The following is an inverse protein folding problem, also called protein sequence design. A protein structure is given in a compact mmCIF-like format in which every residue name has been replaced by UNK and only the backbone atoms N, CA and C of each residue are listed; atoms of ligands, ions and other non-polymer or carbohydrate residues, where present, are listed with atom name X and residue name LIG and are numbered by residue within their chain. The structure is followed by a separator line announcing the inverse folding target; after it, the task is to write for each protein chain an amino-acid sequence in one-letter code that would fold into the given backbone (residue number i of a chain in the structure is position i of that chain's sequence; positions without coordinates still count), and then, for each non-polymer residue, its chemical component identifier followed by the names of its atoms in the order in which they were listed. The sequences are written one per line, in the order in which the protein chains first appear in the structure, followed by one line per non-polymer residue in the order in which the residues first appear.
data_IF_615097333314
#
_entry.id   IF_615097333314
#
_cell.length_a   1.000
_cell.length_b   1.000
_cell.length_c   1.000
_cell.angle_alpha   90.00
_cell.angle_beta   90.00
_cell.angle_gamma   90.00
#
_symmetry.space_group_name_H-M   'P 1'
#
loop_
_entity.id
_entity.type
_entity.pdbx_description
1 polymer ?
#
# COMPACT_ATOMS: atom_id res chain seq x y z
N UNK A 1 13.13 22.40 10.64
CA UNK A 1 13.17 21.06 10.52
C UNK A 1 13.38 19.99 11.04
N UNK A 2 14.77 20.34 11.61
CA UNK A 2 15.84 19.52 12.17
C UNK A 2 15.07 18.97 13.88
N UNK A 3 14.18 19.27 14.53
CA UNK A 3 13.12 19.14 15.68
C UNK A 3 12.48 18.64 15.49
N UNK A 4 11.63 18.72 14.40
CA UNK A 4 10.64 17.98 13.63
C UNK A 4 10.96 15.88 13.69
N UNK A 5 12.05 16.16 12.69
CA UNK A 5 12.88 15.08 12.45
C UNK A 5 13.11 14.06 13.05
N UNK A 6 13.55 14.94 14.84
CA UNK A 6 14.25 13.81 15.44
C UNK A 6 12.82 13.73 16.15
N UNK A 7 11.82 14.12 16.42
CA UNK A 7 10.64 13.81 17.27
C UNK A 7 10.37 12.48 16.42
N UNK A 8 9.70 12.93 14.96
CA UNK A 8 9.69 11.91 14.27
C UNK A 8 10.67 10.27 14.36
N UNK A 9 11.77 10.40 14.37
CA UNK A 9 12.45 9.28 14.61
C UNK A 9 12.26 8.31 15.93
N UNK A 10 12.09 8.91 16.79
CA UNK A 10 11.61 8.89 18.03
C UNK A 10 10.44 7.15 18.27
N UNK A 11 9.37 7.02 17.26
CA UNK A 11 8.53 6.66 17.03
C UNK A 11 9.30 5.19 16.81
N UNK A 12 8.44 4.02 17.55
CA UNK A 12 8.72 2.60 17.36
C UNK A 12 8.78 1.98 15.74
N UNK A 13 9.84 1.69 15.53
CA UNK A 13 9.73 1.22 13.56
C UNK A 13 8.14 -0.15 13.42
N UNK A 14 7.85 -0.76 14.78
CA UNK A 14 7.03 -1.36 15.00
C UNK A 14 5.36 -0.84 14.76
N UNK A 15 5.61 0.28 15.84
CA UNK A 15 4.10 1.02 15.49
C UNK A 15 4.10 1.96 14.34
N UNK A 16 5.07 2.24 13.45
CA UNK A 16 4.98 2.52 11.95
C UNK A 16 4.21 1.51 11.02
N UNK A 17 4.43 0.46 11.13
CA UNK A 17 4.43 -0.84 10.35
C UNK A 17 2.89 -1.09 10.70
N UNK A 18 2.34 -1.16 11.99
CA UNK A 18 1.05 -1.47 12.84
C UNK A 18 0.19 -0.15 11.75
N UNK A 19 0.74 1.04 12.00
CA UNK A 19 -0.02 1.99 11.58
C UNK A 19 -0.49 1.94 9.85
N UNK A 20 0.75 1.49 9.09
CA UNK A 20 0.49 1.40 7.62
C UNK A 20 -0.52 0.03 7.56
N UNK A 21 -0.54 -0.75 8.21
CA UNK A 21 -1.42 -2.11 8.10
C UNK A 21 -3.05 -1.55 8.27
N UNK A 22 -2.86 -0.91 9.02
CA UNK A 22 -4.25 -0.51 10.32
C UNK A 22 -5.07 0.96 8.61
N UNK A 23 -3.97 1.40 8.42
CA UNK A 23 -4.47 2.64 7.61
C UNK A 23 -5.02 1.75 6.31
N UNK A 24 -4.21 0.96 5.60
CA UNK A 24 -4.17 0.21 4.75
C UNK A 24 -4.86 -0.43 4.19
N UNK A 25 -5.53 -1.08 5.86
CA UNK A 25 -6.86 -1.90 5.64
C UNK A 25 -7.89 -0.88 5.19
N UNK A 26 -8.12 0.57 6.13
CA UNK A 26 -9.63 1.10 5.63
C UNK A 26 -9.41 2.06 4.18
N UNK A 27 -8.04 2.24 3.98
CA UNK A 27 -7.89 3.24 2.54
C UNK A 27 -8.52 1.53 1.73
N UNK A 28 -8.10 0.71 1.57
CA UNK A 28 -8.87 -0.12 0.74
C UNK A 28 -9.98 -0.76 0.92
N UNK A 29 -10.75 -0.48 2.27
CA UNK A 29 -11.79 -1.31 2.73
C UNK A 29 -12.68 0.21 2.65
N UNK A 30 -12.81 1.35 2.51
CA UNK A 30 -13.36 2.15 1.97
C UNK A 30 -13.63 2.06 0.57
N UNK A 31 -13.65 1.52 -0.29
CA UNK A 31 -14.09 1.11 -1.74
C UNK A 31 -13.30 1.42 -2.74
N UNK A 32 -12.56 2.65 -2.04
CA UNK A 32 -11.19 2.70 -2.95
C UNK A 32 -10.22 2.06 -4.01
N UNK A 33 -10.99 0.80 -4.98
CA UNK A 33 -10.21 -0.07 -5.57
C UNK A 33 -9.18 0.21 -6.06
N UNK A 34 -8.66 1.57 -6.22
CA UNK A 34 -7.55 1.88 -6.50
C UNK A 34 -6.55 2.59 -5.51
N UNK A 35 -5.27 1.83 -5.05
CA UNK A 35 -4.35 1.70 -4.02
C UNK A 35 -3.57 2.85 -3.75
N UNK A 36 -4.48 3.93 -4.67
CA UNK A 36 -3.78 5.49 -4.62
C UNK A 36 -2.55 6.21 -3.26
N UNK A 37 -3.87 5.29 -2.48
CA UNK A 37 -3.42 6.12 -0.87
C UNK A 37 -2.95 5.14 -0.12
N UNK A 38 -2.52 3.89 -0.29
CA UNK A 38 -1.91 2.67 -0.05
C UNK A 38 -0.06 2.94 -0.63
N UNK A 39 -0.16 3.53 -1.64
CA UNK A 39 0.93 4.19 -2.54
C UNK A 39 1.77 5.13 -1.69
N UNK A 40 0.80 6.35 -1.53
CA UNK A 40 0.80 7.41 -0.85
C UNK A 40 1.08 7.62 0.52
N UNK A 41 1.07 6.48 1.32
CA UNK A 41 1.32 5.99 2.99
C UNK A 41 2.18 5.03 2.60
N UNK A 42 2.78 4.08 1.94
CA UNK A 42 3.95 3.38 1.63
C UNK A 42 5.29 4.46 1.26
N UNK A 43 5.08 4.99 0.64
CA UNK A 43 6.39 5.91 0.61
C UNK A 43 6.86 6.75 1.81
N UNK A 44 6.15 7.86 2.52
CA UNK A 44 6.09 8.13 4.17
C UNK A 44 6.86 7.10 5.38
N UNK A 45 6.11 5.63 5.32
CA UNK A 45 6.60 5.01 5.97
C UNK A 45 7.40 4.38 5.64
N UNK A 46 7.85 3.98 4.03
CA UNK A 46 9.10 3.55 3.98
C UNK A 46 10.53 4.27 4.27
N UNK A 47 10.26 5.88 3.51
CA UNK A 47 10.98 6.48 3.91
C UNK A 47 11.67 6.53 5.30
N UNK A 48 10.36 6.66 6.57
CA UNK A 48 10.71 6.82 7.56
C UNK A 48 11.70 5.23 8.52
N UNK A 49 11.47 4.14 7.87
CA UNK A 49 11.38 2.56 7.83
C UNK A 49 13.09 2.95 7.57
N UNK A 50 13.61 2.98 6.82
CA UNK A 50 15.26 3.09 6.21
C UNK A 50 15.65 4.55 6.72
N UNK A 51 14.99 5.71 7.06
CA UNK A 51 16.13 6.44 7.58
C UNK A 51 16.37 6.11 9.36
N UNK A 52 15.32 5.90 9.71
CA UNK A 52 15.61 5.36 11.03
C UNK A 52 17.02 4.33 11.26
N UNK A 53 16.54 3.33 10.58
CA UNK A 53 17.66 2.14 10.04
C UNK A 53 19.05 2.94 9.38
N UNK A 54 19.09 3.88 8.64
CA UNK A 54 20.82 4.31 8.77
C UNK A 54 20.74 4.81 10.30
N UNK A 55 20.29 5.91 10.81
CA UNK A 55 20.97 6.10 11.93
C UNK A 55 21.00 5.00 12.76
N UNK A 56 21.24 4.04 12.92
CA UNK A 56 21.00 3.10 13.94
C UNK A 56 22.30 2.27 14.06
N UNK A 57 22.95 2.47 12.54
CA UNK A 57 24.19 1.12 12.16
C UNK A 57 24.97 2.19 11.52
N UNK A 58 26.32 1.66 11.37
CA UNK A 58 27.25 2.29 11.10
C UNK A 58 27.82 1.24 9.51
N UNK A 59 27.18 -0.15 9.63
CA UNK A 59 27.34 -0.95 8.05
C UNK A 59 26.04 -0.39 7.07
N UNK A 60 26.72 0.64 6.11
CA UNK A 60 25.63 0.83 5.23
C UNK A 60 24.96 -0.76 4.40
N UNK A 61 24.74 -1.45 4.62
CA UNK A 61 24.56 -2.64 4.00
C UNK A 61 22.90 -3.36 4.98
N UNK A 62 23.11 -3.02 6.34
CA UNK A 62 22.06 -3.51 6.99
C UNK A 62 21.02 -2.83 7.25
N UNK A 63 20.74 -1.54 7.13
CA UNK A 63 19.92 -0.70 6.44
C UNK A 63 19.12 -0.98 5.19
N UNK A 64 19.60 -1.54 4.36
CA UNK A 64 19.15 -1.81 2.90
C UNK A 64 18.48 -3.25 3.40
N UNK A 65 18.88 -3.69 4.04
CA UNK A 65 18.50 -5.25 4.93
C UNK A 65 17.20 -5.09 5.37
N UNK A 66 17.50 -4.40 6.27
CA UNK A 66 16.03 -4.30 7.05
C UNK A 66 14.82 -4.05 6.55
N UNK A 67 15.50 -2.25 5.62
CA UNK A 67 14.43 -1.96 4.65
C UNK A 67 13.83 -3.07 3.68
N UNK A 68 14.38 -3.59 3.07
CA UNK A 68 13.55 -4.76 2.61
C UNK A 68 13.07 -5.75 2.74
N UNK A 69 13.42 -6.14 4.02
CA UNK A 69 12.46 -7.16 4.68
C UNK A 69 11.37 -6.04 5.20
N UNK A 70 11.33 -5.27 5.93
CA UNK A 70 9.86 -4.26 5.59
C UNK A 70 9.07 -4.05 4.82
N UNK A 71 9.31 -3.83 3.67
CA UNK A 71 8.74 -3.32 2.50
C UNK A 71 8.23 -4.71 1.87
N UNK A 72 9.24 -6.18 1.98
CA UNK A 72 8.41 -6.84 1.30
C UNK A 72 7.34 -7.74 2.12
N UNK A 73 7.44 -7.24 3.73
CA UNK A 73 6.47 -8.06 4.53
C UNK A 73 5.24 -6.85 4.12
N UNK A 74 5.55 -5.36 4.08
CA UNK A 74 4.29 -4.57 3.80
C UNK A 74 3.50 -4.71 2.52
N UNK A 75 4.26 -5.09 1.32
CA UNK A 75 3.91 -5.59 0.28
C UNK A 75 3.50 -6.32 0.35
N UNK A 76 3.20 -7.74 0.89
CA UNK A 76 3.20 -8.70 0.61
C UNK A 76 1.77 -9.18 1.17
N UNK A 77 1.91 -8.15 2.51
CA UNK A 77 0.62 -8.20 2.83
C UNK A 77 -0.72 -7.13 2.30
N UNK A 78 -0.44 -6.33 1.76
CA UNK A 78 -0.94 -5.60 0.76
C UNK A 78 -1.77 -6.47 -0.59
N UNK A 79 -0.76 -7.14 -1.30
CA UNK A 79 -0.76 -7.97 -2.55
C UNK A 79 -1.84 -9.38 -1.82
N UNK A 80 -2.10 -9.76 -0.92
CA UNK A 80 -2.45 -10.36 -0.47
C UNK A 80 -4.53 -9.98 0.00
N UNK A 81 -4.28 -9.19 0.77
CA UNK A 81 -5.75 -7.75 0.25
C UNK A 81 -6.04 -8.04 -0.96
N UNK A 82 -5.20 -7.36 -1.72
CA UNK A 82 -5.50 -7.39 -2.86
C UNK A 82 -6.29 -8.53 -3.46
N UNK A 83 -5.82 -9.34 -3.52
CA UNK A 83 -5.87 -10.93 -4.06
C UNK A 83 -7.74 -11.15 -3.22
N UNK A 84 -7.61 -11.28 -1.90
CA UNK A 84 -8.71 -11.54 -1.14
C UNK A 84 -10.34 -10.27 -1.92
N UNK A 85 -9.88 -9.10 -2.42
CA UNK A 85 -10.60 -8.12 -2.35
C UNK A 85 -10.71 -8.55 -3.41
N UNK A 86 -10.41 -8.41 -4.85
CA UNK A 86 -10.41 -8.34 -6.61
C UNK A 86 -11.00 -9.87 -6.81
N UNK A 87 -10.26 -10.90 -5.81
CA UNK A 87 -10.61 -12.48 -6.39
C UNK A 87 -11.97 -13.14 -6.88
N UNK A 88 -13.11 -12.47 -6.46
CA UNK A 88 -14.46 -12.79 -6.64
C UNK A 88 -14.74 -12.05 -8.25
N UNK A 89 -14.06 -10.88 -8.38
CA UNK A 89 -14.36 -9.53 -9.40
C UNK A 89 -13.42 -10.18 -10.48
N UNK A 90 -12.25 -10.89 -10.45
CA UNK A 90 -11.25 -11.37 -11.57
C UNK A 90 -12.35 -12.97 -11.77
N UNK A 91 -12.86 -13.68 -11.18
CA UNK A 91 -13.77 -14.86 -11.72
C UNK A 91 -14.72 -14.28 -12.78
N UNK A 92 -15.59 -13.01 -12.06
CA UNK A 92 -16.72 -12.69 -12.88
C UNK A 92 -16.37 -12.24 -14.32
N UNK A 93 -15.51 -11.30 -14.23
CA UNK A 93 -14.72 -10.74 -15.47
C UNK A 93 -15.10 -11.78 -16.88
N UNK A 94 -14.63 -13.20 -16.48
CA UNK A 94 -15.05 -14.36 -17.59
C UNK A 94 -16.70 -14.61 -17.11
N UNK A 95 -17.31 -13.98 -17.00
CA UNK A 95 -18.78 -13.99 -17.18
C UNK A 95 -19.59 -13.12 -17.92
N UNK A 96 -20.03 -13.71 -18.98
CA UNK A 96 -20.70 -12.50 -20.18
C UNK A 96 -21.99 -12.26 -19.32
N UNK A 97 -21.90 -10.38 -19.18
CA UNK A 97 -23.27 -9.89 -19.14
C UNK A 97 -23.56 -9.66 -17.49
N UNK A 98 -22.22 -9.50 -16.62
CA UNK A 98 -22.06 -9.12 -15.69
C UNK A 98 -21.57 -7.40 -15.61
N UNK A 99 -23.14 -6.67 -15.08
CA UNK A 99 -23.10 -5.52 -14.82
C UNK A 99 -22.08 -4.80 -13.77
N UNK A 100 -20.85 -4.35 -13.73
CA UNK A 100 -20.09 -3.66 -12.91
C UNK A 100 -20.83 -2.42 -11.27
N UNK A 101 -21.88 -1.93 -11.88
CA UNK A 101 -22.57 -0.36 -11.69
C UNK A 101 -23.02 -0.48 -9.74
N UNK A 102 -23.65 -1.84 -10.04
CA UNK A 102 -23.67 -2.33 -8.20
C UNK A 102 -22.44 -2.78 -7.13
N UNK A 103 -21.29 -2.80 -8.10
CA UNK A 103 -20.55 -3.72 -7.00
C UNK A 103 -19.56 -2.47 -5.98
N UNK A 104 -19.82 -1.34 -6.14
CA UNK A 104 -18.76 -0.26 -5.60
C UNK A 104 -17.88 -0.25 -5.79
N UNK A 105 -17.07 -0.63 -6.82
CA UNK A 105 -15.58 -0.22 -7.59
C UNK A 105 -15.88 1.00 -8.09
N UNK A 106 -14.74 1.91 -7.87
CA UNK A 106 -14.82 2.97 -8.32
C UNK A 106 -15.16 3.29 -9.72
N UNK A 107 -15.73 4.38 -10.26
CA UNK A 107 -15.81 4.74 -11.77
C UNK A 107 -14.98 4.80 -12.54
N UNK A 108 -13.62 4.88 -12.14
CA UNK A 108 -12.94 5.75 -12.99
C UNK A 108 -12.64 4.56 -13.62
N UNK A 109 -12.73 3.44 -13.65
CA UNK A 109 -12.30 1.72 -14.53
C UNK A 109 -13.49 2.13 -15.49
N UNK A 110 -15.02 2.26 -15.44
CA UNK A 110 -16.01 2.23 -15.67
C UNK A 110 -16.50 2.88 -17.44
N UNK A 111 -15.14 3.89 -17.38
CA UNK A 111 -15.07 4.53 -19.17
C UNK A 111 -14.41 3.55 -19.69
N UNK A 112 -15.07 2.60 -20.91
CA UNK A 112 -13.96 1.42 -21.88
C UNK A 112 -13.70 2.48 -22.71
N UNK A 113 -13.95 3.62 -23.00
CA UNK A 113 -13.58 4.60 -24.02
C UNK A 113 -11.65 5.08 -24.19
N UNK A 114 -11.68 5.01 -23.19
CA UNK A 114 -10.04 5.67 -23.09
C UNK A 114 -8.59 4.74 -23.25
N UNK A 115 -8.43 3.08 -22.85
CA UNK A 115 -7.66 2.48 -22.73
C UNK A 115 -7.33 1.38 -23.57
N UNK A 116 -8.51 1.08 -24.24
CA UNK A 116 -8.40 0.14 -25.62
C UNK A 116 -8.25 0.52 -26.84
N UNK A 117 -7.69 0.90 -27.52
CA UNK A 117 -7.19 1.39 -28.39
C UNK A 117 -8.68 0.92 -29.49
N UNK A 118 -9.49 1.96 -30.12
CA UNK A 118 -10.61 2.00 -31.28
C UNK A 118 -9.57 1.36 -32.58
#
# INVERSE_FOLDING_TARGET
MHRLYQKILKISPTKAVILYIFLDVICTGLGMGVPFFNILLGLPTGWFLTSRAIEKTWDPFEPARDSLKKGLLTSLFTMVQMIFIWWPYFLKFFEKGFDFKNTGIPYILYTPKASLVS
#
